data_IF_477448184555
#
_entry.id   IF_477448184555
#
_cell.length_a   1.000
_cell.length_b   1.000
_cell.length_c   1.000
_cell.angle_alpha   90.00
_cell.angle_beta   90.00
_cell.angle_gamma   90.00
#
_symmetry.space_group_name_H-M   'P 1'
#
loop_
_entity.id
_entity.type
_entity.pdbx_description
1 polymer ?
#
# COMPACT_ATOMS: atom_id res chain seq x y z
N UNK A 1 -7.22 5.02 11.46
CA UNK A 1 -8.38 4.39 10.70
C UNK A 1 -7.82 3.65 9.60
N UNK A 2 -7.11 2.95 9.54
CA UNK A 2 -6.77 2.60 8.23
C UNK A 2 -6.45 1.22 7.93
N UNK A 3 -6.87 0.22 8.94
CA UNK A 3 -7.08 -1.45 9.20
C UNK A 3 -7.99 -2.48 8.53
N UNK A 4 -8.95 -1.29 8.01
CA UNK A 4 -10.19 -2.01 6.81
C UNK A 4 -10.13 -1.74 5.64
N UNK A 5 -9.34 -0.22 5.23
CA UNK A 5 -8.94 -0.38 3.70
C UNK A 5 -7.51 -1.36 3.41
N UNK A 6 -6.60 -1.20 4.24
CA UNK A 6 -5.40 -2.19 4.57
C UNK A 6 -6.04 -3.22 3.53
N UNK A 7 -7.06 -3.73 4.80
CA UNK A 7 -7.46 -5.58 4.07
C UNK A 7 -8.30 -5.72 2.98
N UNK A 8 -9.08 -4.91 2.79
CA UNK A 8 -10.27 -4.73 1.41
C UNK A 8 -8.90 -4.90 0.70
N UNK A 9 -7.87 -4.06 0.24
CA UNK A 9 -7.00 -3.97 -0.79
C UNK A 9 -5.95 -5.41 -0.81
N UNK A 10 -5.98 -5.46 0.37
CA UNK A 10 -4.89 -6.93 0.32
C UNK A 10 -6.01 -7.62 -0.28
N UNK A 11 -7.41 -8.05 0.17
CA UNK A 11 -8.53 -9.14 -0.12
C UNK A 11 -8.47 -9.01 -1.74
N UNK A 12 -8.74 -8.03 -2.30
CA UNK A 12 -8.84 -7.33 -3.54
C UNK A 12 -7.59 -8.49 -4.52
N UNK A 13 -6.77 -7.76 -4.05
CA UNK A 13 -5.08 -8.41 -4.86
C UNK A 13 -5.43 -9.91 -4.79
N UNK A 14 -5.99 -10.79 -3.64
CA UNK A 14 -5.91 -11.99 -3.20
C UNK A 14 -6.96 -12.59 -4.32
N UNK A 15 -7.76 -12.71 -4.58
CA UNK A 15 -9.30 -12.35 -5.69
C UNK A 15 -8.81 -12.70 -6.93
N UNK A 16 -7.87 -11.38 -7.31
CA UNK A 16 -7.43 -11.33 -8.41
C UNK A 16 -5.99 -12.50 -8.83
N UNK A 17 -5.43 -12.82 -8.08
CA UNK A 17 -4.27 -13.64 -8.17
C UNK A 17 -5.27 -15.08 -8.15
N UNK A 18 -5.98 -15.74 -7.59
CA UNK A 18 -7.33 -16.50 -7.22
C UNK A 18 -7.54 -16.72 -8.83
N UNK A 19 -8.48 -15.57 -9.33
CA UNK A 19 -8.89 -15.82 -10.63
C UNK A 19 -8.06 -16.15 -11.56
N UNK A 20 -6.89 -15.24 -11.96
CA UNK A 20 -5.79 -15.71 -12.53
C UNK A 20 -5.08 -16.87 -12.94
N UNK A 21 -5.41 -17.90 -11.63
CA UNK A 21 -5.05 -18.95 -11.35
C UNK A 21 -6.55 -20.07 -11.99
N UNK A 22 -7.35 -19.79 -11.90
CA UNK A 22 -8.52 -20.18 -12.30
C UNK A 22 -8.48 -20.16 -13.64
N UNK A 23 -8.50 -19.27 -14.04
CA UNK A 23 -8.63 -19.03 -15.67
C UNK A 23 -7.61 -19.65 -16.15
N UNK A 24 -6.05 -19.52 -15.97
CA UNK A 24 -5.15 -20.27 -16.43
C UNK A 24 -5.36 -21.62 -16.45
N UNK A 25 -5.87 -22.40 -15.11
CA UNK A 25 -6.46 -23.48 -15.08
C UNK A 25 -7.09 -24.22 -16.53
N UNK A 26 -8.26 -23.22 -16.49
CA UNK A 26 -9.38 -23.56 -17.60
C UNK A 26 -8.70 -23.25 -18.88
N UNK A 27 -7.85 -22.46 -19.29
CA UNK A 27 -7.57 -22.13 -20.35
C UNK A 27 -6.64 -23.71 -20.91
N UNK A 28 -5.79 -24.45 -20.01
CA UNK A 28 -5.26 -25.42 -19.85
C UNK A 28 -5.90 -26.43 -20.42
N UNK A 29 -6.83 -26.62 -20.14
CA UNK A 29 -8.26 -28.09 -20.30
C UNK A 29 -9.31 -27.60 -21.70
N UNK A 30 -9.03 -26.64 -22.20
CA UNK A 30 -10.06 -26.15 -22.92
C UNK A 30 -9.32 -26.25 -24.38
N UNK A 31 -9.82 -27.20 -25.38
CA UNK A 31 -9.33 -27.64 -26.69
C UNK A 31 -9.82 -26.48 -28.05
N UNK A 32 -10.72 -25.78 -27.77
CA UNK A 32 -11.27 -24.99 -28.62
C UNK A 32 -10.16 -23.92 -28.56
N UNK A 33 -9.76 -23.25 -29.68
CA UNK A 33 -8.68 -22.08 -29.84
C UNK A 33 -9.15 -20.80 -29.49
N UNK A 34 -10.65 -20.68 -29.99
CA UNK A 34 -11.40 -19.25 -29.86
C UNK A 34 -11.52 -19.42 -28.40
N UNK A 35 -11.85 -20.13 -27.80
CA UNK A 35 -12.50 -19.84 -26.40
C UNK A 35 -10.80 -19.96 -25.56
N UNK A 36 -10.07 -20.54 -25.93
CA UNK A 36 -8.88 -20.57 -25.27
C UNK A 36 -8.16 -19.21 -25.20
N UNK A 37 -7.90 -18.59 -26.42
CA UNK A 37 -7.94 -16.96 -26.93
C UNK A 37 -8.43 -16.02 -25.90
N UNK A 38 -9.77 -16.32 -25.87
CA UNK A 38 -10.61 -14.98 -24.70
C UNK A 38 -10.37 -15.40 -23.25
N UNK A 39 -10.36 -16.66 -23.44
CA UNK A 39 -9.30 -16.86 -21.79
C UNK A 39 -8.03 -16.00 -21.14
N UNK A 40 -7.29 -16.39 -22.40
CA UNK A 40 -6.55 -15.43 -22.39
C UNK A 40 -6.13 -14.00 -21.86
N UNK A 41 -6.97 -13.49 -22.99
CA UNK A 41 -7.23 -12.33 -22.72
C UNK A 41 -7.58 -11.66 -21.47
N UNK A 42 -8.88 -12.52 -20.58
CA UNK A 42 -9.07 -12.24 -19.52
C UNK A 42 -7.94 -12.66 -18.99
N UNK A 43 -6.79 -13.44 -18.83
CA UNK A 43 -5.71 -13.50 -18.68
C UNK A 43 -5.24 -12.08 -17.99
N UNK A 44 -4.84 -11.56 -19.07
CA UNK A 44 -4.34 -10.38 -18.81
C UNK A 44 -4.67 -9.10 -18.53
N UNK A 45 -6.34 -9.24 -18.31
CA UNK A 45 -6.86 -8.00 -17.65
C UNK A 45 -6.44 -8.73 -15.90
N UNK A 46 -7.23 -9.32 -15.44
CA UNK A 46 -6.60 -9.68 -14.06
C UNK A 46 -5.15 -9.27 -13.52
N UNK A 47 -4.15 -9.88 -14.30
CA UNK A 47 -2.69 -9.37 -14.23
C UNK A 47 -2.91 -8.14 -13.96
N UNK A 48 -3.36 -6.64 -15.18
CA UNK A 48 -3.03 -5.16 -14.67
C UNK A 48 -3.47 -4.98 -13.20
N UNK A 49 -4.84 -5.56 -13.11
CA UNK A 49 -5.84 -5.75 -11.59
C UNK A 49 -5.10 -5.64 -10.87
N UNK A 50 -4.36 -7.35 -10.70
CA UNK A 50 -3.65 -7.57 -9.36
C UNK A 50 -2.27 -6.65 -9.36
N UNK A 51 -1.81 -6.45 -10.31
CA UNK A 51 -0.20 -4.85 -10.36
C UNK A 51 -1.09 -3.46 -9.89
N UNK A 52 -2.44 -3.42 -10.34
CA UNK A 52 -2.48 -2.06 -9.54
C UNK A 52 -2.72 -2.45 -8.26
N UNK A 53 -3.45 -3.37 -7.35
CA UNK A 53 -3.41 -3.41 -6.16
C UNK A 53 -2.38 -3.24 -5.47
N UNK A 54 -1.15 -4.54 -5.59
CA UNK A 54 -0.26 -4.47 -5.76
C UNK A 54 0.57 -3.31 -5.28
N UNK A 55 0.69 -2.19 -6.15
CA UNK A 55 0.88 -1.36 -6.50
C UNK A 55 0.26 -0.60 -5.27
N UNK A 56 -0.90 -0.32 -4.91
CA UNK A 56 -1.62 0.46 -4.06
C UNK A 56 -0.86 -0.23 -2.70
N UNK A 57 -1.01 -1.35 -2.43
CA UNK A 57 -0.50 -1.87 -0.83
C UNK A 57 1.09 -1.67 -0.74
N UNK A 58 1.82 -1.31 -1.99
CA UNK A 58 3.55 -0.62 -1.55
C UNK A 58 3.07 0.72 -1.34
N UNK A 59 2.62 1.14 -1.64
CA UNK A 59 2.45 2.94 -1.08
C UNK A 59 1.56 2.81 -0.01
N UNK A 60 0.55 2.06 -0.07
CA UNK A 60 0.06 2.25 1.62
C UNK A 60 1.10 1.62 2.63
N UNK A 61 1.76 0.82 2.51
CA UNK A 61 3.10 -0.08 3.73
C UNK A 61 4.17 1.36 4.00
N UNK A 62 4.37 1.89 2.85
CA UNK A 62 5.40 3.44 2.24
C UNK A 62 4.85 4.16 3.51
N UNK A 63 3.52 4.65 4.01
CA UNK A 63 2.74 6.22 4.09
C UNK A 63 3.85 6.11 5.14
N UNK A 64 4.46 7.26 5.92
CA UNK A 64 4.84 7.62 7.13
C UNK A 64 3.53 7.85 7.41
N UNK A 65 4.14 7.41 9.31
CA UNK A 65 2.93 8.34 9.69
C UNK A 65 2.54 9.36 9.73
N UNK A 66 0.98 9.84 9.78
CA UNK A 66 0.05 11.24 9.53
C UNK A 66 0.52 11.59 11.14
N UNK A 67 1.37 12.89 11.31
CA UNK A 67 2.28 13.29 12.36
C UNK A 67 2.98 12.48 13.27
N UNK A 68 4.27 12.30 13.42
CA UNK A 68 5.03 12.68 14.92
C UNK A 68 4.89 13.63 15.45
N UNK A 69 4.29 13.67 16.74
CA UNK A 69 4.80 15.09 17.64
C UNK A 69 6.35 15.69 17.41
N UNK A 70 6.33 16.97 17.24
CA UNK A 70 7.79 17.13 17.52
C UNK A 70 8.51 16.33 18.22
N UNK A 71 9.87 15.83 18.71
CA UNK A 71 10.51 15.44 19.53
C UNK A 71 10.89 16.40 20.70
N UNK A 72 10.23 16.32 22.19
CA UNK A 72 10.95 17.17 22.74
C UNK A 72 11.87 16.01 23.69
N UNK A 73 12.97 16.24 23.45
CA UNK A 73 13.89 15.77 24.33
C UNK A 73 13.78 16.02 25.56
N UNK A 74 13.81 15.14 26.76
CA UNK A 74 13.93 15.14 28.15
C UNK A 74 14.59 16.41 28.65
N UNK A 75 15.77 16.72 28.18
CA UNK A 75 16.14 17.75 28.49
C UNK A 75 16.45 18.52 27.93
N UNK A 76 15.71 19.93 28.65
CA UNK A 76 16.02 20.94 28.05
C UNK A 76 17.01 22.18 27.55
N UNK A 77 16.74 22.53 25.77
CA UNK A 77 17.39 23.34 24.73
C UNK A 77 18.87 24.31 26.12
N UNK A 78 20.13 23.69 25.68
CA UNK A 78 20.98 24.18 26.81
C UNK A 78 21.35 26.22 26.05
N UNK A 79 20.67 25.84 25.15
CA UNK A 79 20.66 27.67 24.78
C UNK A 79 20.09 28.76 25.12
N UNK A 80 19.19 28.45 25.57
CA UNK A 80 17.92 29.44 26.34
C UNK A 80 18.78 29.79 27.89
N UNK A 81 19.99 30.56 27.57
CA UNK A 81 20.43 31.62 29.20
C UNK A 81 20.05 32.62 28.33
N UNK A 82 18.87 32.77 28.50
CA UNK A 82 18.36 34.80 28.22
C UNK A 82 18.90 35.10 29.47
N UNK A 83 20.11 35.72 29.36
CA UNK A 83 20.94 36.78 30.53
C UNK A 83 19.79 38.25 30.58
N UNK A 84 18.80 37.87 31.90
CA UNK A 84 18.07 39.21 32.17
C UNK A 84 19.00 40.48 32.49
N UNK A 85 18.21 41.41 31.68
CA UNK A 85 18.99 43.06 31.68
C UNK A 85 18.30 42.92 33.50
N UNK A 86 18.91 43.22 34.30
CA UNK A 86 18.48 43.73 35.89
C UNK A 86 19.23 44.88 35.91
N UNK A 87 18.24 46.06 35.62
CA UNK A 87 18.07 47.63 36.01
C UNK A 87 18.68 47.91 37.21
N UNK A 88 19.47 48.63 37.26
CA UNK A 88 20.04 49.19 38.57
C UNK A 88 19.69 49.55 40.02
N UNK A 89 20.44 50.03 40.64
CA UNK A 89 20.56 50.69 41.69
C UNK A 89 21.84 50.93 42.96
#
# INVERSE_FOLDING_TARGET
MNGSLHHEVRRALQIDLEQIKYLAEAAGMVNSPGIRHTLLKHICSEVHEAMFWNHHLAHMDHMPPPYSPPYHPPYGDPFTMQEKPGDGK
#
